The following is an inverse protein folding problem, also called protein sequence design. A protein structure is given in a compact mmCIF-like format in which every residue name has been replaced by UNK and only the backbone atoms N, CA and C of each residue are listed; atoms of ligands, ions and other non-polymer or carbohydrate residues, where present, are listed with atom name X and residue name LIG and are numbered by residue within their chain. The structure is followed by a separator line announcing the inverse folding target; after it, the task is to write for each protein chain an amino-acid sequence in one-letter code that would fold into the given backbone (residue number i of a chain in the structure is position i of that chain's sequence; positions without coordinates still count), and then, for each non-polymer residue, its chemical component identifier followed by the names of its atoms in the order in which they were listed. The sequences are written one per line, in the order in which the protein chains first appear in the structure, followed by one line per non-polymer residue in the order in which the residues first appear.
data_IF_237477441443
#
_entry.id   IF_237477441443
#
_cell.length_a   1.000
_cell.length_b   1.000
_cell.length_c   1.000
_cell.angle_alpha   90.00
_cell.angle_beta   90.00
_cell.angle_gamma   90.00
#
_symmetry.space_group_name_H-M   'P 1'
#
loop_
_entity.id
_entity.type
_entity.pdbx_description
1 polymer ?
#
# COMPACT_ATOMS: atom_id res chain seq x y z
N UNK A 1 -1.32 -16.90 23.14
CA UNK A 1 -2.43 -17.53 23.47
C UNK A 1 -3.88 -16.33 24.79
N UNK A 2 -2.76 -15.63 25.09
CA UNK A 2 -4.52 -14.74 25.60
C UNK A 2 -5.36 -13.97 24.97
N UNK A 3 -5.05 -13.32 23.79
CA UNK A 3 -5.91 -12.88 22.45
C UNK A 3 -7.55 -13.83 22.21
N UNK A 4 -7.74 -14.97 22.07
CA UNK A 4 -8.62 -16.02 21.39
C UNK A 4 -9.33 -15.99 22.88
N UNK A 5 -8.61 -16.61 23.99
CA UNK A 5 -9.39 -16.71 25.08
C UNK A 5 -9.92 -15.43 25.97
N UNK A 6 -9.15 -13.81 25.92
CA UNK A 6 -10.17 -13.02 26.17
C UNK A 6 -10.92 -12.53 24.92
N UNK A 7 -11.02 -12.52 23.73
CA UNK A 7 -12.13 -12.42 22.29
C UNK A 7 -13.21 -13.30 23.21
N UNK A 8 -13.03 -14.72 23.21
CA UNK A 8 -14.32 -15.51 23.52
C UNK A 8 -14.90 -15.37 24.75
N UNK A 9 -13.59 -15.02 25.86
CA UNK A 9 -15.11 -14.61 27.08
C UNK A 9 -15.52 -13.45 26.84
N UNK A 10 -15.13 -12.40 26.50
CA UNK A 10 -16.49 -10.90 25.97
C UNK A 10 -17.27 -11.29 24.70
N UNK A 11 -17.19 -12.17 23.74
CA UNK A 11 -17.81 -12.53 22.85
C UNK A 11 -19.14 -13.63 23.40
N UNK A 12 -18.64 -14.05 24.69
CA UNK A 12 -19.33 -15.29 25.16
C UNK A 12 -20.02 -14.39 26.02
N UNK A 13 -19.75 -13.42 27.12
CA UNK A 13 -20.69 -12.47 27.67
C UNK A 13 -21.85 -11.43 26.90
N UNK A 14 -21.20 -10.99 25.87
CA UNK A 14 -22.10 -10.21 24.69
C UNK A 14 -23.15 -11.03 24.30
N UNK A 15 -23.12 -11.89 23.77
CA UNK A 15 -23.85 -12.89 23.27
C UNK A 15 -25.06 -13.43 24.19
N UNK A 16 -24.53 -13.63 25.61
CA UNK A 16 -25.54 -13.72 26.41
C UNK A 16 -26.55 -12.72 26.88
N UNK A 17 -26.09 -11.72 26.94
CA UNK A 17 -26.48 -10.08 27.13
C UNK A 17 -27.41 -9.81 26.12
N UNK A 18 -27.12 -10.01 24.93
CA UNK A 18 -27.99 -9.68 23.70
C UNK A 18 -28.65 -10.66 23.48
N UNK A 19 -29.09 -12.28 23.76
CA UNK A 19 -30.03 -13.19 23.44
C UNK A 19 -29.65 -13.68 22.01
N UNK A 20 -28.16 -13.86 21.44
CA UNK A 20 -27.70 -14.58 20.68
C UNK A 20 -27.03 -15.80 20.85
N UNK A 21 -26.97 -16.80 20.24
CA UNK A 21 -26.66 -18.04 20.12
C UNK A 21 -25.24 -17.75 18.86
N UNK A 22 -24.05 -17.92 19.68
CA UNK A 22 -22.54 -17.80 18.74
C UNK A 22 -21.74 -18.73 18.99
N UNK A 23 -21.25 -19.02 17.74
CA UNK A 23 -19.83 -19.91 17.76
C UNK A 23 -18.86 -19.63 16.83
N UNK A 24 -17.67 -19.22 17.53
CA UNK A 24 -16.21 -19.06 16.60
C UNK A 24 -15.73 -20.22 15.95
N UNK A 25 -15.40 -19.94 14.47
CA UNK A 25 -15.19 -21.19 13.89
C UNK A 25 -13.38 -21.19 13.86
N UNK A 26 -13.07 -22.54 13.50
CA UNK A 26 -11.33 -22.43 13.52
C UNK A 26 -10.92 -20.88 12.99
N UNK A 27 -10.43 -19.83 14.04
CA UNK A 27 -9.89 -18.60 14.35
C UNK A 27 -7.61 -18.97 14.05
N UNK A 28 -7.38 -17.71 13.51
CA UNK A 28 -5.91 -17.36 12.87
C UNK A 28 -5.49 -16.35 13.38
N UNK A 29 -4.08 -16.11 14.06
CA UNK A 29 -3.80 -14.97 14.14
C UNK A 29 -2.38 -14.55 14.08
N UNK A 30 -2.26 -14.09 13.56
CA UNK A 30 0.00 -13.87 13.26
C UNK A 30 0.49 -12.64 14.39
N UNK A 31 0.78 -13.22 15.13
CA UNK A 31 2.22 -12.63 15.22
C UNK A 31 3.32 -11.95 14.37
N UNK A 32 3.82 -10.90 14.45
CA UNK A 32 4.77 -10.78 13.48
C UNK A 32 5.67 -9.70 14.22
N UNK A 33 7.09 -10.00 14.22
CA UNK A 33 8.32 -8.74 14.45
C UNK A 33 9.04 -7.86 13.48
N UNK A 34 8.65 -6.60 13.20
CA UNK A 34 8.78 -6.14 12.19
C UNK A 34 9.98 -5.55 12.61
N UNK A 35 10.96 -5.87 11.20
CA UNK A 35 12.56 -5.44 11.36
C UNK A 35 13.22 -4.17 10.45
N UNK A 36 13.95 -2.97 11.13
CA UNK A 36 14.09 -2.34 10.09
C UNK A 36 15.79 -2.90 10.02
N UNK A 37 16.11 -3.26 8.68
CA UNK A 37 17.12 -3.65 8.22
C UNK A 37 17.85 -2.53 7.21
N UNK A 38 19.02 -2.29 7.65
CA UNK A 38 19.69 -1.33 6.68
C UNK A 38 20.89 -1.88 5.92
N UNK A 39 20.10 -1.90 4.40
CA UNK A 39 21.28 -2.47 3.50
C UNK A 39 22.30 -1.74 3.06
N UNK A 40 23.91 -2.25 2.88
CA UNK A 40 24.65 -1.39 1.98
C UNK A 40 24.88 -2.24 0.88
N UNK A 41 25.05 -1.56 0.10
CA UNK A 41 25.25 -2.41 -1.20
C UNK A 41 24.56 -4.01 -1.84
N UNK A 42 22.86 -4.08 -1.11
CA UNK A 42 22.46 -4.92 -1.44
C UNK A 42 22.37 -5.99 0.05
N UNK A 43 23.97 -5.99 0.74
CA UNK A 43 24.20 -6.59 1.86
C UNK A 43 23.41 -5.86 3.08
N UNK A 44 22.36 -6.89 3.63
CA UNK A 44 22.10 -6.15 5.39
C UNK A 44 23.28 -6.11 6.19
N UNK A 45 23.76 -4.64 6.78
CA UNK A 45 23.78 -4.98 7.59
C UNK A 45 23.87 -4.76 9.23
N UNK A 46 22.81 -4.22 9.36
CA UNK A 46 22.47 -3.94 10.48
C UNK A 46 20.83 -4.45 10.66
N UNK A 47 20.50 -4.74 11.72
CA UNK A 47 19.04 -5.10 11.83
C UNK A 47 18.48 -4.57 13.23
N UNK A 48 17.75 -3.66 13.18
CA UNK A 48 17.02 -3.50 14.16
C UNK A 48 15.96 -3.54 14.33
N UNK A 49 14.84 -4.00 15.79
CA UNK A 49 13.70 -4.05 16.25
C UNK A 49 12.86 -3.17 15.38
N UNK A 50 12.11 -3.21 14.84
CA UNK A 50 11.47 -2.01 13.60
C UNK A 50 9.94 -2.03 14.45
N UNK A 51 9.25 -2.46 15.42
CA UNK A 51 7.88 -2.85 16.51
C UNK A 51 7.62 -4.84 16.00
N UNK A 52 6.45 -4.55 16.77
CA UNK A 52 5.38 -5.74 16.91
C UNK A 52 4.64 -5.50 15.65
N UNK A 53 3.88 -6.76 15.02
CA UNK A 53 2.40 -6.51 14.17
C UNK A 53 1.69 -7.86 14.88
N UNK A 54 0.37 -7.54 14.71
CA UNK A 54 -0.89 -8.59 15.21
C UNK A 54 -1.69 -8.56 14.38
N UNK A 55 -1.98 -9.46 13.80
CA UNK A 55 -2.89 -9.51 12.83
C UNK A 55 -3.81 -10.93 13.06
N UNK A 56 -5.30 -10.59 12.78
CA UNK A 56 -6.05 -11.40 13.09
C UNK A 56 -6.71 -11.92 11.62
N UNK A 57 -6.10 -12.81 10.63
CA UNK A 57 -6.22 -13.21 9.33
C UNK A 57 -7.33 -13.73 9.42
N UNK A 58 -8.20 -14.74 10.00
CA UNK A 58 -9.28 -15.42 10.17
C UNK A 58 -9.81 -15.50 11.45
N UNK A 59 -11.04 -14.63 11.71
CA UNK A 59 -11.98 -14.54 12.93
C UNK A 59 -13.55 -14.47 11.82
N UNK A 60 -13.73 -15.91 12.13
CA UNK A 60 -15.65 -16.12 11.28
C UNK A 60 -16.18 -16.58 12.82
N UNK A 61 -17.27 -16.25 12.62
CA UNK A 61 -18.33 -16.17 14.14
C UNK A 61 -19.54 -16.72 12.72
N UNK A 62 -20.15 -17.99 13.36
CA UNK A 62 -21.76 -18.32 13.02
C UNK A 62 -22.95 -17.91 14.40
N UNK A 63 -23.63 -16.71 14.02
CA UNK A 63 -24.49 -16.02 15.29
C UNK A 63 -26.08 -16.37 14.83
N UNK A 64 -26.85 -16.70 15.54
CA UNK A 64 -28.08 -16.62 15.52
C UNK A 64 -29.19 -15.78 16.34
N UNK A 65 -29.77 -14.70 16.38
CA UNK A 65 -30.31 -14.31 17.68
C UNK A 65 -31.79 -15.01 18.04
N UNK A 66 -32.01 -15.94 19.43
CA UNK A 66 -32.96 -16.53 19.53
C UNK A 66 -34.41 -15.90 19.67
N UNK A 67 -34.87 -14.88 19.62
CA UNK A 67 -35.53 -14.16 18.83
C UNK A 67 -35.58 -14.15 17.08
N UNK A 68 -35.13 -14.45 16.89
CA UNK A 68 -34.96 -14.50 14.94
C UNK A 68 -34.51 -12.88 14.49
N UNK A 69 -34.23 -12.09 15.36
CA UNK A 69 -34.22 -10.60 14.62
C UNK A 69 -32.70 -10.60 14.11
N UNK A 70 -32.52 -10.38 13.02
CA UNK A 70 -31.30 -10.11 12.14
C UNK A 70 -30.92 -8.65 12.69
N UNK A 71 -31.32 -7.51 13.24
CA UNK A 71 -30.64 -6.61 13.81
C UNK A 71 -29.97 -6.94 15.33
N UNK A 72 -30.59 -8.41 16.16
CA UNK A 72 -29.89 -8.45 17.13
C UNK A 72 -28.54 -8.72 16.55
N UNK A 73 -28.52 -10.05 15.60
CA UNK A 73 -27.65 -10.54 14.51
C UNK A 73 -26.43 -9.15 14.66
N UNK A 74 -26.67 -8.75 13.93
CA UNK A 74 -26.30 -7.43 13.39
C UNK A 74 -25.02 -6.65 14.62
N UNK A 75 -25.97 -6.09 15.17
CA UNK A 75 -25.15 -5.71 16.25
C UNK A 75 -24.18 -6.55 17.18
N UNK A 76 -24.64 -7.49 17.10
CA UNK A 76 -23.65 -8.08 18.42
C UNK A 76 -22.41 -8.72 17.19
N UNK A 77 -22.82 -9.10 15.58
CA UNK A 77 -21.37 -9.21 14.90
C UNK A 77 -20.63 -7.92 15.20
N UNK A 78 -20.95 -6.88 15.16
CA UNK A 78 -20.61 -4.93 15.12
C UNK A 78 -19.51 -5.24 16.49
N UNK A 79 -20.33 -5.38 17.76
CA UNK A 79 -19.52 -5.35 19.08
C UNK A 79 -18.53 -7.12 18.87
N UNK A 80 -18.59 -7.29 18.85
CA UNK A 80 -17.60 -8.96 18.49
C UNK A 80 -16.62 -8.04 17.62
N UNK A 81 -16.74 -7.56 16.36
CA UNK A 81 -15.60 -7.00 15.62
C UNK A 81 -14.88 -5.73 16.21
N UNK A 82 -15.17 -5.00 16.63
CA UNK A 82 -14.67 -3.72 17.77
C UNK A 82 -13.95 -4.44 18.30
N UNK A 83 -14.48 -5.63 19.70
CA UNK A 83 -13.90 -6.04 20.75
C UNK A 83 -12.45 -6.91 19.78
N UNK A 84 -12.32 -7.50 19.07
CA UNK A 84 -11.56 -8.35 18.15
C UNK A 84 -10.27 -7.25 17.97
N UNK A 85 -10.47 -6.01 17.01
CA UNK A 85 -9.92 -5.15 17.02
C UNK A 85 -9.31 -4.12 17.81
N UNK A 86 -10.02 -3.97 19.40
CA UNK A 86 -9.21 -4.13 20.46
C UNK A 86 -8.10 -4.21 20.88
N UNK A 87 -8.76 -5.97 20.90
CA UNK A 87 -7.05 -6.65 21.48
C UNK A 87 -5.94 -6.42 20.39
N UNK A 88 -6.49 -6.45 19.45
CA UNK A 88 -4.92 -6.52 18.59
C UNK A 88 -4.18 -5.48 18.53
N UNK A 89 -4.39 -4.00 19.65
CA UNK A 89 -3.53 -3.42 20.18
C UNK A 89 -3.31 -3.61 21.84
N UNK A 90 -4.31 -3.94 22.27
CA UNK A 90 -4.33 -4.30 23.67
C UNK A 90 -3.30 -5.31 24.48
N UNK A 91 -3.73 -6.39 23.73
CA UNK A 91 -2.75 -7.56 24.02
C UNK A 91 -1.29 -7.49 23.98
N UNK A 92 -1.02 -7.06 22.07
CA UNK A 92 0.92 -6.74 22.87
C UNK A 92 1.37 -5.44 23.65
N UNK A 93 0.03 -4.35 24.03
CA UNK A 93 0.16 -3.46 24.91
C UNK A 93 0.65 -4.18 26.21
N UNK A 94 0.00 -5.04 26.89
CA UNK A 94 -0.76 -5.87 27.97
C UNK A 94 0.90 -6.56 28.32
N UNK A 95 1.19 -7.23 27.06
CA UNK A 95 2.56 -8.45 26.89
C UNK A 95 3.66 -7.78 27.05
N UNK A 96 4.04 -6.58 26.74
CA UNK A 96 5.06 -5.46 26.45
C UNK A 96 4.91 -4.34 27.22
N UNK A 97 4.29 -3.57 27.29
CA UNK A 97 4.47 -2.58 28.65
C UNK A 97 4.74 -3.15 30.04
N UNK A 98 5.93 -2.06 30.36
CA UNK A 98 6.75 -2.37 31.96
C UNK A 98 6.07 -1.00 32.48
N UNK A 99 6.04 -0.88 33.99
CA UNK A 99 5.56 0.52 34.69
C UNK A 99 6.23 1.64 33.97
N UNK A 100 7.89 1.02 33.57
CA UNK A 100 8.59 2.71 33.71
C UNK A 100 9.00 2.31 31.90
N UNK A 101 8.45 1.56 30.89
CA UNK A 101 8.15 1.82 29.71
C UNK A 101 7.40 1.03 29.14
N UNK A 102 6.39 2.22 29.05
CA UNK A 102 5.09 1.57 28.55
C UNK A 102 4.57 1.46 27.42
N UNK A 103 4.42 0.61 26.27
CA UNK A 103 4.54 0.39 25.03
C UNK A 103 2.82 0.59 24.71
N UNK A 104 2.72 1.09 23.33
CA UNK A 104 1.50 1.40 22.97
C UNK A 104 1.31 0.71 21.04
N UNK A 105 0.15 -0.01 21.27
CA UNK A 105 -0.07 -0.36 19.67
C UNK A 105 -0.92 0.64 19.13
N UNK A 106 -1.25 0.02 17.87
CA UNK A 106 -2.63 1.11 17.37
C UNK A 106 -2.97 -0.33 16.38
N UNK A 107 -4.27 0.13 16.76
CA UNK A 107 -5.54 -0.82 16.15
C UNK A 107 -6.50 0.34 15.08
N UNK A 108 -7.46 -0.45 14.06
CA UNK A 108 -8.42 0.30 13.89
C UNK A 108 -9.20 0.86 14.61
N UNK A 109 -9.74 0.27 15.80
CA UNK A 109 -10.70 1.41 16.67
C UNK A 109 -10.09 2.03 17.39
N UNK A 110 -8.72 1.93 17.86
CA UNK A 110 -7.92 3.11 18.63
C UNK A 110 -7.16 4.06 17.70
N UNK A 111 -7.51 3.70 16.05
CA UNK A 111 -7.03 5.00 15.28
C UNK A 111 -8.70 5.85 15.05
N UNK A 112 -9.65 5.38 15.40
CA UNK A 112 -10.82 6.11 14.57
C UNK A 112 -11.12 6.71 15.97
N UNK A 113 -10.80 6.35 17.35
CA UNK A 113 -10.80 7.00 18.50
C UNK A 113 -9.89 8.08 18.67
N UNK A 114 -8.79 7.89 18.35
CA UNK A 114 -7.44 8.75 18.60
C UNK A 114 -7.98 10.17 17.30
N UNK A 115 -8.98 9.67 16.17
CA UNK A 115 -9.18 10.76 15.27
C UNK A 115 -10.17 11.37 16.03
N UNK A 116 -11.31 10.80 16.73
CA UNK A 116 -12.60 11.33 17.26
C UNK A 116 -11.96 12.45 18.79
N UNK A 117 -11.04 11.81 19.25
CA UNK A 117 -10.40 12.59 20.26
C UNK A 117 -9.73 13.95 19.88
N UNK A 118 -9.20 14.29 18.61
CA UNK A 118 -8.67 15.16 18.08
C UNK A 118 -9.70 15.90 17.59
N UNK A 119 -10.81 15.76 17.29
CA UNK A 119 -11.68 16.39 16.33
C UNK A 119 -11.43 15.96 14.81
N UNK A 120 -10.58 15.56 14.78
CA UNK A 120 -10.84 14.84 13.13
C UNK A 120 -12.45 14.34 12.61
N UNK A 121 -13.46 14.61 11.84
CA UNK A 121 -13.94 14.05 11.60
C UNK A 121 -14.48 12.51 10.85
N UNK A 122 -14.92 11.58 11.66
CA UNK A 122 -15.50 10.00 11.04
C UNK A 122 -16.44 10.19 10.24
N UNK A 123 -16.12 9.56 8.62
CA UNK A 123 -17.56 9.39 7.84
C UNK A 123 -17.67 8.28 7.82
N UNK A 124 -19.07 7.82 7.84
CA UNK A 124 -19.65 6.88 7.06
C UNK A 124 -19.65 7.04 5.68
N UNK A 125 -19.43 6.21 4.97
CA UNK A 125 -19.09 5.88 3.33
C UNK A 125 -20.23 4.97 2.91
N UNK A 126 -21.04 5.26 1.94
CA UNK A 126 -21.88 4.53 0.93
C UNK A 126 -22.01 5.04 -0.27
N UNK A 127 -22.94 4.22 -0.89
CA UNK A 127 -23.48 4.39 -2.26
C UNK A 127 -23.68 5.68 -2.58
N UNK A 128 -24.76 6.20 -1.89
CA UNK A 128 -25.11 7.55 -1.49
C UNK A 128 -24.61 8.84 -1.54
N UNK A 129 -23.30 8.35 -0.78
CA UNK A 129 -22.36 9.62 -0.69
C UNK A 129 -21.07 9.74 -1.13
N UNK A 130 -20.22 8.78 -1.66
CA UNK A 130 -19.24 8.20 -2.01
C UNK A 130 -18.29 9.03 -2.57
N UNK A 131 -19.52 9.77 -3.69
CA UNK A 131 -18.70 11.33 -4.62
C UNK A 131 -18.68 12.46 -3.82
N UNK A 132 -19.13 12.59 -2.79
CA UNK A 132 -18.99 13.94 -2.17
C UNK A 132 -17.79 13.81 -0.94
N UNK A 133 -17.62 12.01 -0.42
CA UNK A 133 -17.17 12.15 0.81
C UNK A 133 -15.83 11.64 0.26
N UNK A 134 -15.47 11.15 -0.74
CA UNK A 134 -13.91 10.61 -1.06
C UNK A 134 -12.94 11.83 -1.52
N UNK A 135 -13.78 12.80 -2.30
CA UNK A 135 -12.71 13.59 -2.48
C UNK A 135 -12.35 14.65 -0.89
N UNK A 136 -13.19 14.78 -0.34
CA UNK A 136 -12.66 15.07 1.35
C UNK A 136 -11.31 14.79 2.23
N UNK A 137 -11.65 13.24 1.67
CA UNK A 137 -10.59 12.60 2.50
C UNK A 137 -9.23 13.24 1.98
N UNK A 138 -8.14 12.63 3.18
CA UNK A 138 -6.55 13.05 3.27
C UNK A 138 -6.02 12.21 3.61
N UNK A 139 -6.78 10.86 3.25
CA UNK A 139 -6.25 9.39 3.27
C UNK A 139 -5.16 9.20 2.11
N UNK A 140 -4.26 7.86 2.30
CA UNK A 140 -3.30 7.35 1.24
C UNK A 140 -5.07 6.71 -0.03
N UNK A 141 -3.57 6.38 -1.29
CA UNK A 141 -4.33 6.48 -2.45
C UNK A 141 -4.67 4.89 -1.80
N UNK A 142 -4.31 3.73 -1.46
CA UNK A 142 -4.85 2.39 -1.40
C UNK A 142 -6.31 2.47 -0.27
N UNK A 143 -6.02 3.35 0.62
CA UNK A 143 -7.25 3.70 1.22
C UNK A 143 -8.55 3.49 0.55
N UNK A 144 -8.33 5.06 -0.37
CA UNK A 144 -9.28 5.65 -1.10
C UNK A 144 -9.65 4.31 -2.10
N UNK A 145 -9.31 3.77 -2.93
CA UNK A 145 -8.78 2.01 -3.48
C UNK A 145 -9.62 1.26 -3.11
N UNK A 146 -9.76 1.04 -1.30
CA UNK A 146 -10.20 -0.09 -0.63
C UNK A 146 -11.74 0.53 -0.26
N UNK A 147 -12.34 1.68 -0.15
CA UNK A 147 -13.05 2.34 -0.10
C UNK A 147 -14.18 2.35 -1.21
N UNK A 148 -13.62 2.85 -2.67
CA UNK A 148 -14.33 2.59 -3.63
C UNK A 148 -14.97 1.14 -3.97
N UNK A 149 -14.13 0.14 -3.81
CA UNK A 149 -14.13 -1.20 -4.00
C UNK A 149 -15.21 -1.75 -3.04
N UNK A 150 -15.26 -1.14 -1.95
CA UNK A 150 -16.05 -1.82 -0.82
C UNK A 150 -17.57 -1.14 -1.00
N UNK A 151 -17.58 0.19 -1.42
CA UNK A 151 -18.79 0.75 -1.56
C UNK A 151 -19.64 0.12 -2.68
N UNK A 152 -18.62 0.20 -4.23
CA UNK A 152 -19.42 -0.42 -4.91
C UNK A 152 -19.58 -2.13 -4.58
N UNK A 153 -18.99 -2.98 -3.95
CA UNK A 153 -19.83 -3.90 -3.24
C UNK A 153 -20.98 -4.20 -2.51
N UNK A 154 -21.36 -2.80 -2.04
CA UNK A 154 -22.55 -2.52 -1.68
C UNK A 154 -22.35 -2.48 0.25
N UNK A 155 -21.32 -2.26 0.58
CA UNK A 155 -20.91 -2.28 1.97
C UNK A 155 -20.38 -0.99 2.24
N UNK A 156 -20.83 -0.30 4.04
CA UNK A 156 -20.65 0.52 4.25
C UNK A 156 -19.22 0.60 5.01
N UNK A 157 -18.57 2.10 4.54
CA UNK A 157 -17.27 2.02 5.37
C UNK A 157 -17.18 3.18 6.24
N UNK A 158 -16.99 2.93 7.32
CA UNK A 158 -16.54 4.37 8.44
C UNK A 158 -14.93 4.85 8.75
N UNK A 159 -14.52 5.77 8.17
CA UNK A 159 -12.93 6.34 7.69
C UNK A 159 -12.96 7.64 8.23
N UNK A 160 -11.56 7.88 9.04
CA UNK A 160 -11.69 9.25 9.77
C UNK A 160 -11.03 10.16 8.52
N UNK A 161 -11.57 11.15 8.37
CA UNK A 161 -11.55 12.47 7.59
C UNK A 161 -9.77 12.65 6.91
N UNK A 162 -8.88 12.84 7.77
CA UNK A 162 -7.66 12.53 7.58
C UNK A 162 -6.66 11.14 8.13
N UNK A 163 -5.19 11.50 8.24
CA UNK A 163 -4.61 10.33 8.87
C UNK A 163 -4.15 10.93 10.37
N UNK A 164 -4.23 9.88 11.16
CA UNK A 164 -3.56 11.01 12.36
C UNK A 164 -1.89 10.23 12.57
N UNK A 165 -1.31 10.80 13.18
CA UNK A 165 0.11 10.93 13.71
C UNK A 165 -0.20 10.32 15.12
N UNK A 166 0.59 8.97 15.50
CA UNK A 166 0.86 8.26 17.08
C UNK A 166 1.68 7.47 16.99
N UNK A 167 2.71 7.79 17.61
CA UNK A 167 3.75 7.56 18.07
C UNK A 167 4.61 7.12 17.17
N UNK A 168 4.90 7.67 15.89
CA UNK A 168 5.73 7.56 15.04
C UNK A 168 4.73 7.06 13.72
N UNK A 169 3.70 6.17 14.02
CA UNK A 169 2.51 5.72 12.56
C UNK A 169 1.64 7.03 12.34
N UNK A 170 1.90 7.15 10.81
CA UNK A 170 1.03 8.31 10.23
C UNK A 170 -0.24 7.41 9.49
N UNK A 171 -1.41 7.46 9.68
CA UNK A 171 -2.23 6.58 8.99
C UNK A 171 -3.69 6.78 9.21
N UNK A 172 -4.64 5.72 8.88
CA UNK A 172 -5.92 6.18 9.38
C UNK A 172 -6.18 4.60 9.77
N UNK A 173 -7.73 4.43 10.19
CA UNK A 173 -8.41 3.39 10.63
C UNK A 173 -9.60 3.27 9.92
N UNK A 174 -10.24 2.56 9.26
CA UNK A 174 -10.97 2.03 8.71
C UNK A 174 -11.99 0.52 8.64
N UNK A 175 -12.94 1.47 8.89
CA UNK A 175 -14.16 -0.13 9.07
C UNK A 175 -14.80 -0.52 7.85
N UNK A 176 -14.91 -1.52 7.27
CA UNK A 176 -15.90 -1.83 5.82
C UNK A 176 -16.71 -3.05 6.78
N UNK A 177 -18.58 -2.84 6.69
CA UNK A 177 -18.92 -3.63 7.07
C UNK A 177 -20.22 -4.32 6.02
N UNK A 178 -20.63 -4.73 6.08
CA UNK A 178 -21.16 -5.06 5.13
C UNK A 178 -22.88 -5.08 6.45
N UNK A 179 -24.23 -4.21 5.70
CA UNK A 179 -25.28 -3.28 6.29
C UNK A 179 -25.90 -5.22 6.32
N UNK A 180 -26.07 -6.00 5.69
CA UNK A 180 -27.22 -7.00 5.43
C UNK A 180 -26.87 -7.97 6.57
N UNK A 181 -25.52 -8.46 7.10
CA UNK A 181 -25.14 -9.70 7.83
C UNK A 181 -24.22 -8.57 9.20
N UNK A 182 -23.90 -8.01 9.38
CA UNK A 182 -23.15 -7.23 10.67
C UNK A 182 -21.58 -7.76 10.05
N UNK A 183 -21.21 -8.44 9.54
CA UNK A 183 -19.74 -8.73 9.17
C UNK A 183 -18.78 -7.51 9.44
N UNK A 184 -18.22 -7.38 9.33
CA UNK A 184 -16.73 -6.26 9.01
C UNK A 184 -15.41 -6.56 9.21
N UNK A 185 -14.69 -6.08 8.31
CA UNK A 185 -13.17 -5.89 8.03
C UNK A 185 -12.48 -4.71 8.77
N UNK A 186 -11.59 -4.70 9.63
CA UNK A 186 -11.05 -3.35 10.33
C UNK A 186 -10.47 -3.48 10.42
N UNK A 187 -9.63 -2.34 9.10
CA UNK A 187 -8.23 -2.57 8.85
C UNK A 187 -7.63 -0.63 9.10
N UNK A 188 -5.78 -0.92 9.18
CA UNK A 188 -5.66 0.20 9.41
C UNK A 188 -4.63 0.44 8.25
N UNK A 189 -4.48 1.40 7.57
CA UNK A 189 -3.85 1.88 6.41
C UNK A 189 -2.44 1.62 6.16
N UNK A 190 -1.70 1.11 5.54
CA UNK A 190 -0.47 0.29 5.36
C UNK A 190 0.07 -0.85 6.22
N UNK A 191 -0.96 -1.49 6.34
CA UNK A 191 -1.35 -3.09 6.87
C UNK A 191 -1.24 -3.70 5.77
N UNK A 192 -0.51 -5.23 6.18
CA UNK A 192 -0.23 -6.25 5.01
C UNK A 192 -1.91 -6.44 4.19
N UNK A 193 -1.83 -5.78 3.46
CA UNK A 193 -3.44 -6.24 2.45
C UNK A 193 -2.68 -7.23 1.61
N UNK A 194 -2.27 -8.15 2.21
CA UNK A 194 -1.85 -9.57 1.65
C UNK A 194 -2.85 -10.38 0.45
N UNK A 195 -2.62 -9.28 -0.83
CA UNK A 195 -3.59 -10.57 -2.21
C UNK A 195 -2.91 -9.83 -3.38
N UNK A 196 -2.79 -8.32 -3.45
CA UNK A 196 -2.78 -7.67 -4.87
C UNK A 196 -1.05 -7.61 -5.57
N UNK A 197 -0.07 -8.14 -4.56
CA UNK A 197 0.66 -8.12 -5.66
C UNK A 197 1.21 -9.26 -6.24
N UNK A 198 0.75 -10.80 -5.37
CA UNK A 198 0.88 -11.58 -6.15
C UNK A 198 -0.10 -12.34 -7.39
N UNK A 199 -1.35 -12.00 -7.29
CA UNK A 199 -2.25 -12.68 -8.32
C UNK A 199 -1.95 -11.58 -9.38
N UNK A 200 -1.58 -10.62 -9.54
CA UNK A 200 -1.08 -9.78 -10.91
C UNK A 200 -0.11 -10.43 -12.12
N UNK A 201 1.54 -10.46 -10.98
CA UNK A 201 2.60 -11.26 -11.07
C UNK A 201 2.09 -12.66 -11.57
N UNK A 202 1.58 -13.39 -10.92
CA UNK A 202 1.18 -14.87 -11.88
C UNK A 202 0.40 -14.87 -12.32
N UNK A 203 -0.52 -14.06 -13.16
CA UNK A 203 -1.85 -14.19 -13.77
C UNK A 203 -0.86 -13.45 -15.07
N UNK A 204 0.44 -12.59 -14.95
CA UNK A 204 1.34 -12.51 -16.71
C UNK A 204 1.98 -13.32 -16.65
N UNK A 205 2.52 -14.17 -15.90
CA UNK A 205 3.70 -15.02 -15.76
C UNK A 205 2.66 -16.15 -16.66
N UNK A 206 1.28 -16.65 -16.05
CA UNK A 206 0.55 -17.52 -16.12
C UNK A 206 0.08 -17.51 -18.11
N UNK A 207 -0.31 -15.80 -18.42
CA UNK A 207 -0.55 -15.42 -19.44
C UNK A 207 0.68 -15.62 -20.48
N UNK A 208 1.81 -15.21 -19.98
CA UNK A 208 3.07 -15.05 -20.78
C UNK A 208 3.22 -16.32 -21.33
N UNK A 209 3.04 -17.61 -20.24
CA UNK A 209 3.73 -19.42 -21.02
C UNK A 209 2.39 -19.62 -21.80
N UNK A 210 1.26 -19.36 -21.34
CA UNK A 210 0.04 -19.75 -22.21
C UNK A 210 0.43 -19.08 -23.60
N UNK A 211 0.41 -17.65 -23.84
CA UNK A 211 1.48 -17.41 -25.26
C UNK A 211 2.38 -18.01 -26.06
N UNK A 212 3.25 -18.14 -24.94
CA UNK A 212 4.38 -19.20 -25.79
C UNK A 212 3.83 -20.19 -26.42
N UNK A 213 2.98 -20.85 -25.49
CA UNK A 213 3.02 -22.01 -26.26
C UNK A 213 1.35 -22.36 -27.42
N UNK A 214 1.22 -20.83 -27.56
CA UNK A 214 0.19 -21.11 -28.72
C UNK A 214 0.92 -20.31 -30.05
N UNK A 215 1.75 -19.29 -29.75
CA UNK A 215 2.60 -19.63 -31.58
C UNK A 215 3.56 -20.21 -31.65
N UNK A 216 2.92 -20.75 -33.32
CA UNK A 216 4.13 -21.90 -33.93
C UNK A 216 4.71 -21.48 -34.33
N UNK A 217 5.95 -21.05 -33.20
CA UNK A 217 7.10 -21.09 -34.19
C UNK A 217 8.09 -21.85 -33.33
N UNK A 218 8.88 -23.12 -33.75
CA UNK A 218 9.64 -24.03 -33.47
C UNK A 218 10.59 -23.83 -34.83
N UNK A 219 10.94 -23.17 -35.82
CA UNK A 219 11.50 -23.73 -36.77
C UNK A 219 12.45 -22.68 -37.80
N UNK A 220 12.65 -21.23 -37.09
CA UNK A 220 13.63 -20.54 -38.00
C UNK A 220 14.59 -19.90 -37.19
N UNK A 221 15.52 -19.37 -37.16
CA UNK A 221 16.78 -18.66 -36.43
C UNK A 221 17.15 -18.80 -35.45
N UNK A 222 17.87 -20.15 -35.08
CA UNK A 222 18.96 -20.55 -34.20
C UNK A 222 20.48 -19.55 -34.40
N UNK A 223 20.17 -19.06 -35.41
CA UNK A 223 21.16 -17.78 -35.94
C UNK A 223 20.66 -16.40 -35.31
N UNK A 224 18.95 -16.08 -35.11
CA UNK A 224 18.61 -15.07 -34.99
C UNK A 224 18.39 -14.61 -33.19
N UNK A 225 18.33 -16.03 -32.41
CA UNK A 225 18.35 -16.13 -31.07
C UNK A 225 19.72 -15.12 -30.29
N UNK A 226 20.55 -16.03 -31.02
CA UNK A 226 22.12 -14.67 -30.40
C UNK A 226 21.84 -14.13 -30.88
N UNK A 227 21.12 -13.10 -31.71
CA UNK A 227 21.27 -11.71 -31.82
C UNK A 227 20.05 -10.84 -30.87
N UNK A 228 18.64 -11.47 -30.76
CA UNK A 228 17.88 -10.83 -30.14
C UNK A 228 18.38 -10.97 -28.41
N UNK A 229 18.92 -12.24 -27.81
CA UNK A 229 19.54 -12.37 -26.74
C UNK A 229 20.76 -11.29 -26.39
N UNK A 230 21.44 -10.76 -27.16
CA UNK A 230 22.67 -9.90 -27.21
C UNK A 230 21.50 -8.67 -27.08
N UNK A 231 20.64 -8.24 -28.15
CA UNK A 231 19.93 -7.12 -27.80
C UNK A 231 19.42 -6.76 -26.72
N UNK A 232 18.41 -8.15 -26.07
CA UNK A 232 17.76 -8.01 -24.60
C UNK A 232 18.96 -7.84 -23.46
N UNK A 233 20.43 -8.35 -23.88
CA UNK A 233 21.75 -7.99 -23.30
C UNK A 233 21.99 -6.39 -22.78
N UNK A 234 21.87 -5.81 -23.71
CA UNK A 234 22.70 -4.58 -24.15
C UNK A 234 21.43 -3.84 -23.40
N UNK A 235 20.05 -4.14 -23.97
CA UNK A 235 19.29 -3.14 -23.31
C UNK A 235 18.92 -3.26 -21.48
N UNK A 236 19.07 -4.71 -21.31
CA UNK A 236 19.32 -4.70 -19.53
C UNK A 236 20.64 -4.20 -19.07
N UNK A 237 21.62 -4.44 -19.48
CA UNK A 237 22.64 -3.53 -19.14
C UNK A 237 22.73 -2.11 -19.09
N UNK A 238 21.68 -1.34 -20.63
CA UNK A 238 21.95 -0.32 -20.51
C UNK A 238 21.02 0.45 -19.25
N UNK A 239 19.27 -0.57 -18.93
CA UNK A 239 18.77 -0.30 -18.07
C UNK A 239 19.38 -0.21 -16.59
N UNK A 240 20.24 -1.28 -16.47
CA UNK A 240 21.11 -1.06 -15.02
C UNK A 240 22.06 0.06 -14.71
N UNK A 241 22.61 0.12 -16.60
CA UNK A 241 23.53 1.54 -16.20
C UNK A 241 23.16 2.96 -15.57
N UNK A 242 21.70 2.86 -16.10
CA UNK A 242 20.46 4.06 -16.04
C UNK A 242 20.16 4.38 -14.63
N UNK A 243 19.57 2.94 -13.77
CA UNK A 243 19.55 2.97 -12.56
C UNK A 243 20.54 2.87 -12.03
N UNK A 244 21.69 2.90 -12.40
CA UNK A 244 22.87 3.23 -11.07
C UNK A 244 23.49 4.25 -11.29
N UNK A 245 23.15 5.45 -12.77
CA UNK A 245 23.57 6.52 -13.03
C UNK A 245 22.51 7.67 -12.16
N UNK A 246 21.23 7.28 -12.19
CA UNK A 246 20.26 7.84 -11.19
C UNK A 246 20.33 7.14 -9.50
N UNK A 247 21.12 6.62 -9.08
CA UNK A 247 21.19 6.18 -7.68
C UNK A 247 22.91 7.08 -7.59
N UNK A 248 23.76 7.35 -8.37
CA UNK A 248 24.61 8.02 -7.87
C UNK A 248 24.52 9.40 -7.99
N UNK A 249 23.90 9.90 -9.03
CA UNK A 249 23.62 11.31 -9.33
C UNK A 249 22.39 11.68 -7.77
N UNK A 250 21.73 10.63 -7.66
CA UNK A 250 20.76 11.32 -6.45
C UNK A 250 21.79 11.27 -5.25
N UNK A 251 22.48 10.02 -5.14
CA UNK A 251 23.77 10.50 -4.00
C UNK A 251 24.42 11.53 -3.96
N UNK A 252 24.82 12.14 -5.46
CA UNK A 252 25.96 13.52 -5.69
C UNK A 252 25.20 14.57 -5.51
N UNK A 253 23.67 14.68 -5.57
CA UNK A 253 22.81 15.72 -5.46
C UNK A 253 22.61 16.18 -4.29
N UNK A 254 22.86 15.62 -2.91
CA UNK A 254 22.60 15.78 -1.29
C UNK A 254 23.96 16.61 -1.29
N UNK A 255 25.39 17.18 -1.60
CA UNK A 255 26.28 18.09 -1.43
C UNK A 255 26.62 18.91 -2.29
N UNK A 256 25.58 19.11 -3.20
CA UNK A 256 25.99 20.89 -4.00
C UNK A 256 24.36 21.47 -3.77
N UNK A 257 25.07 22.85 -4.15
CA UNK A 257 23.67 24.01 -4.54
C UNK A 257 23.02 23.86 -5.23
N UNK A 258 21.66 24.23 -5.32
CA UNK A 258 20.42 24.19 -5.82
C UNK A 258 20.65 24.56 -7.47
N UNK A 259 21.31 25.65 -7.68
CA UNK A 259 22.02 25.98 -8.87
C UNK A 259 22.75 24.96 -10.02
N UNK A 260 23.76 24.19 -8.92
CA UNK A 260 24.17 22.84 -9.67
C UNK A 260 23.53 22.04 -10.12
N UNK A 261 22.41 21.30 -9.39
CA UNK A 261 21.68 20.35 -9.77
C UNK A 261 20.74 20.38 -11.19
N UNK A 262 20.24 21.77 -10.96
CA UNK A 262 19.56 21.75 -12.60
C UNK A 262 20.38 21.79 -13.42
N UNK A 263 21.93 22.30 -13.66
CA UNK A 263 22.66 21.68 -14.98
C UNK A 263 23.33 20.65 -14.47
N UNK A 264 23.37 20.03 -13.63
CA UNK A 264 24.00 18.92 -14.02
C UNK A 264 22.79 17.74 -14.26
N UNK A 265 21.68 17.57 -13.90
CA UNK A 265 20.52 16.72 -13.92
C UNK A 265 20.21 17.11 -16.39
N UNK A 266 20.24 18.42 -16.85
CA UNK A 266 19.77 18.85 -17.75
C UNK A 266 20.53 18.10 -18.43
N UNK A 267 22.07 18.08 -17.85
CA UNK A 267 23.08 17.64 -19.07
C UNK A 267 23.41 16.26 -19.01
N UNK A 268 22.86 15.33 -17.93
CA UNK A 268 22.06 13.73 -17.99
C UNK A 268 21.39 13.42 -18.42
N UNK A 269 20.25 14.45 -18.94
CA UNK A 269 19.41 13.86 -19.71
C UNK A 269 19.12 14.52 -21.53
N UNK A 270 20.13 14.94 -21.67
CA UNK A 270 20.68 15.46 -23.35
C UNK A 270 21.24 14.51 -23.38
N UNK A 271 22.41 14.01 -22.23
CA UNK A 271 23.42 12.79 -22.69
C UNK A 271 22.67 11.46 -23.15
N UNK A 272 21.80 11.42 -22.14
CA UNK A 272 20.46 10.36 -22.01
C UNK A 272 19.69 10.01 -23.56
N UNK A 273 19.24 11.35 -23.87
CA UNK A 273 18.21 11.60 -24.87
C UNK A 273 19.43 11.62 -26.01
N UNK A 274 20.23 11.48 -26.14
CA UNK A 274 21.72 11.05 -27.31
C UNK A 274 21.69 10.05 -27.76
N UNK A 275 21.30 9.45 -26.09
CA UNK A 275 21.68 7.79 -26.62
C UNK A 275 20.56 6.67 -27.30
N UNK A 276 19.61 8.06 -26.72
CA UNK A 276 18.34 6.88 -27.29
C UNK A 276 17.94 7.29 -28.52
N UNK A 277 18.14 8.46 -29.03
CA UNK A 277 17.90 9.01 -30.64
C UNK A 277 18.98 8.31 -31.52
N UNK A 278 20.31 8.26 -30.98
CA UNK A 278 21.50 7.23 -31.59
C UNK A 278 21.25 5.92 -31.49
N UNK A 279 20.74 5.42 -30.89
CA UNK A 279 20.05 3.79 -31.27
C UNK A 279 19.37 3.40 -31.87
N UNK A 280 17.90 4.80 -32.02
CA UNK A 280 17.06 4.61 -33.59
C UNK A 280 17.61 4.97 -34.61
N UNK A 281 18.45 5.81 -34.45
CA UNK A 281 19.01 5.60 -36.44
C UNK A 281 19.82 4.47 -36.49
N UNK A 282 20.09 3.85 -35.90
CA UNK A 282 20.24 2.28 -36.18
C UNK A 282 19.50 1.26 -36.76
N UNK A 283 18.48 1.54 -36.40
CA UNK A 283 17.20 0.88 -36.34
C UNK A 283 16.29 1.06 -38.16
N UNK A 284 16.85 1.56 -38.39
CA UNK A 284 16.84 2.12 -40.13
C UNK A 284 15.13 3.00 -40.51
N UNK A 285 14.98 2.87 -41.96
CA UNK A 285 14.23 4.14 -42.22
C UNK A 285 12.87 4.94 -41.63
N UNK A 286 11.97 4.01 -40.75
CA UNK A 286 11.33 4.07 -39.94
C UNK A 286 11.29 4.80 -38.79
N UNK A 287 12.76 4.85 -38.02
CA UNK A 287 13.29 5.41 -36.71
C UNK A 287 13.66 6.91 -37.11
N UNK A 288 13.46 7.54 -37.73
CA UNK A 288 14.11 8.69 -38.52
C UNK A 288 13.09 9.23 -38.44
N UNK A 289 11.73 8.89 -39.07
CA UNK A 289 10.56 10.26 -39.03
C UNK A 289 9.68 10.16 -37.89
N UNK A 290 9.98 8.87 -36.94
CA UNK A 290 9.47 9.12 -35.59
C UNK A 290 10.68 9.68 -34.45
N UNK A 291 11.91 10.22 -34.69
CA UNK A 291 12.76 11.17 -34.18
C UNK A 291 12.38 12.08 -34.54
N UNK A 292 12.27 12.67 -35.92
CA UNK A 292 11.63 13.69 -36.49
C UNK A 292 10.68 14.53 -35.23
N UNK A 293 9.64 13.74 -35.08
CA UNK A 293 8.28 13.92 -34.70
C UNK A 293 8.80 14.07 -33.17
N UNK A 294 9.17 13.32 -32.32
CA UNK A 294 9.41 13.82 -30.90
C UNK A 294 10.29 15.09 -30.51
N UNK A 295 11.27 15.29 -31.50
CA UNK A 295 12.06 16.41 -31.42
C UNK A 295 11.32 17.45 -31.57
N UNK A 296 9.98 17.70 -32.90
CA UNK A 296 9.02 18.96 -32.94
C UNK A 296 8.90 18.94 -31.63
N UNK A 297 7.77 17.86 -31.05
CA UNK A 297 6.89 17.82 -29.77
C UNK A 297 8.04 17.95 -28.69
N UNK A 298 9.03 17.99 -28.45
CA UNK A 298 9.99 18.49 -27.44
C UNK A 298 10.18 20.06 -27.09
N UNK A 299 10.33 20.59 -28.77
CA UNK A 299 10.49 21.83 -28.76
C UNK A 299 9.36 22.30 -28.56
N UNK A 300 8.08 22.10 -28.91
CA UNK A 300 6.48 22.51 -28.33
C UNK A 300 6.61 22.52 -26.81
N UNK A 301 6.99 21.57 -25.88
CA UNK A 301 7.16 21.40 -24.56
C UNK A 301 8.09 22.32 -23.69
N UNK A 302 9.40 22.38 -24.65
CA UNK A 302 10.00 23.70 -23.79
C UNK A 302 9.70 25.18 -23.48
N UNK A 303 8.51 25.54 -24.61
CA UNK A 303 8.39 26.63 -24.44
C UNK A 303 7.49 26.78 -23.36
N UNK A 304 6.67 25.98 -22.91
CA UNK A 304 5.81 25.72 -22.04
C UNK A 304 6.57 25.80 -20.20
N UNK A 305 7.27 25.32 -20.37
CA UNK A 305 8.24 24.84 -19.32
C UNK A 305 8.79 26.12 -18.88
N UNK A 306 9.01 27.04 -19.31
CA UNK A 306 9.39 28.74 -19.00
C UNK A 306 8.27 29.23 -18.18
N UNK A 307 6.98 28.81 -19.05
CA UNK A 307 5.96 29.88 -18.47
C UNK A 307 5.23 29.47 -16.89
N UNK A 308 5.96 28.08 -16.24
CA UNK A 308 5.44 27.55 -14.78
C UNK A 308 6.74 27.63 -14.09
N UNK A 309 7.62 27.93 -14.22
CA UNK A 309 8.84 28.08 -13.22
C UNK A 309 8.72 29.01 -11.88
N UNK A 310 7.67 29.94 -11.92
CA UNK A 310 7.41 31.28 -11.13
C UNK A 310 6.75 31.27 -9.86
N UNK A 311 6.08 29.75 -9.58
CA UNK A 311 5.44 29.08 -7.96
C UNK A 311 5.86 27.73 -7.36
N UNK A 312 6.81 28.44 -6.38
CA UNK A 312 6.59 27.30 -5.14
C UNK A 312 7.43 26.23 -4.99
N UNK A 313 8.62 26.48 -4.31
CA UNK A 313 8.81 26.55 -3.11
C UNK A 313 8.54 25.05 -2.36
N UNK A 314 9.72 24.22 -2.09
CA UNK A 314 9.46 23.44 -0.27
C UNK A 314 8.97 22.18 -0.33
N UNK A 315 8.93 20.71 -0.48
CA UNK A 315 9.50 19.39 0.56
C UNK A 315 10.41 18.61 1.17
N UNK A 316 10.77 19.06 2.36
CA UNK A 316 11.64 17.48 2.30
C UNK A 316 10.89 16.32 3.08
N UNK A 317 11.78 15.73 2.99
CA UNK A 317 11.06 14.20 3.52
C UNK A 317 11.68 13.49 4.65
N UNK A 318 11.02 12.34 5.11
CA UNK A 318 10.90 11.04 6.45
C UNK A 318 10.54 10.97 7.80
N UNK A 319 9.92 10.38 8.10
CA UNK A 319 9.86 9.76 9.82
C UNK A 319 9.58 8.01 9.73
N UNK A 320 10.29 7.74 10.58
CA UNK A 320 10.40 6.21 11.20
C UNK A 320 10.16 6.15 12.83
N UNK A 321 9.38 5.36 13.60
CA UNK A 321 9.21 4.81 14.90
C UNK A 321 10.19 5.05 15.48
N UNK A 322 10.04 5.35 16.76
CA UNK A 322 11.25 5.21 17.33
C UNK A 322 10.91 4.43 18.79
N UNK A 323 12.28 3.42 19.28
CA UNK A 323 12.11 3.11 20.64
C UNK A 323 12.95 4.05 21.61
#
# INVERSE_FOLDING_TARGET
MSYHVELDAMNQITAKTMGVNAITLPSETIFATKLKVLTLWGIPRLVQPGGLNMDADYLMQVAKARDGNTDTVKQYMLSSGMTSSVLEHKVPEELFSTPDNPVEGISTVKALKIANDRGIPIYTVNQANITTVLPKLQVGQQVKTDIQNAVNAGKVVTVSQSNISFNGWVGCGYIITNPETGAGAYMISGGLSGAVFTWVVVAFWVIALLLFCILPVPMVFVAGALGVMAAYGILFAQVCAVMVGVLTGAGIGIFFSDNFKEVLLSGLQDFMFALLTGGLVLSGFLGTIAGIIIFILWLLSYHDIFSVTNIKNNRKIYCQIFT
#
